data_IF_608841483440
#
_entry.id   IF_608841483440
#
_cell.length_a   1.000
_cell.length_b   1.000
_cell.length_c   1.000
_cell.angle_alpha   90.00
_cell.angle_beta   90.00
_cell.angle_gamma   90.00
#
_symmetry.space_group_name_H-M   'P 1'
#
loop_
_entity.id
_entity.type
_entity.pdbx_description
1 polymer ?
#
# COMPACT_ATOMS: atom_id res chain seq x y z
N UNK A 1 -17.53 -5.69 23.30
CA UNK A 1 -16.05 -5.56 22.98
C UNK A 1 -15.98 -6.86 22.31
N UNK A 2 -15.84 -6.97 20.80
CA UNK A 2 -15.69 -8.20 20.36
C UNK A 2 -14.50 -8.79 20.15
N UNK A 3 -14.24 -10.08 20.34
CA UNK A 3 -12.42 -10.21 20.72
C UNK A 3 -12.01 -11.10 18.87
N UNK A 4 -11.22 -10.73 18.64
CA UNK A 4 -11.13 -11.34 17.13
C UNK A 4 -9.63 -12.18 17.59
N UNK A 5 -9.82 -13.43 16.77
CA UNK A 5 -9.06 -14.71 16.93
C UNK A 5 -8.11 -14.33 15.48
N UNK A 6 -6.33 -13.98 15.97
CA UNK A 6 -5.70 -13.43 14.83
C UNK A 6 -4.77 -14.89 14.19
N UNK A 7 -4.58 -15.21 15.56
CA UNK A 7 -4.22 -17.03 15.09
C UNK A 7 -4.60 -17.80 14.76
N UNK A 8 -6.04 -17.46 14.30
CA UNK A 8 -7.05 -18.95 13.76
C UNK A 8 -5.82 -18.91 12.09
N UNK A 9 -5.83 -20.19 11.81
CA UNK A 9 -5.09 -20.58 10.91
C UNK A 9 -6.41 -20.41 9.81
N UNK A 10 -6.61 -20.30 8.63
CA UNK A 10 -7.64 -20.21 7.33
C UNK A 10 -6.89 -20.71 6.27
N UNK A 11 -7.28 -22.01 5.82
CA UNK A 11 -6.70 -22.73 4.72
C UNK A 11 -7.54 -21.57 3.16
N UNK A 12 -5.99 -21.08 2.86
CA UNK A 12 -6.90 -20.31 1.45
C UNK A 12 -6.32 -20.99 0.02
N UNK A 13 -6.04 -21.96 0.05
CA UNK A 13 -5.17 -23.30 -0.77
C UNK A 13 -6.77 -23.73 -1.61
N UNK A 14 -6.62 -23.75 -3.16
CA UNK A 14 -7.35 -24.08 -3.78
C UNK A 14 -9.11 -23.39 -3.61
N UNK A 15 -8.88 -22.07 -3.32
CA UNK A 15 -9.83 -20.72 -3.57
C UNK A 15 -9.38 -19.82 -4.34
N UNK A 16 -8.67 -20.10 -4.93
CA UNK A 16 -8.15 -19.20 -6.21
C UNK A 16 -6.90 -17.65 -5.74
N UNK A 17 -6.88 -17.88 -4.64
CA UNK A 17 -6.37 -17.29 -3.71
C UNK A 17 -4.75 -16.73 -4.65
N UNK A 18 -4.82 -16.05 -5.16
CA UNK A 18 -3.47 -15.42 -5.81
C UNK A 18 -2.01 -15.36 -4.83
N UNK A 19 -2.33 -15.53 -3.72
CA UNK A 19 -0.88 -15.58 -2.44
C UNK A 19 -0.83 -16.91 -2.65
N UNK A 20 -1.58 -17.68 -2.49
CA UNK A 20 -1.63 -19.43 -2.28
C UNK A 20 -1.75 -19.97 -3.46
N UNK A 21 -2.44 -20.03 -4.76
CA UNK A 21 -2.58 -21.05 -5.81
C UNK A 21 -1.36 -20.93 -7.12
N UNK A 22 -1.36 -19.60 -7.10
CA UNK A 22 -0.36 -19.35 -8.11
C UNK A 22 1.22 -19.17 -8.09
N UNK A 23 1.83 -20.01 -7.07
CA UNK A 23 3.08 -19.98 -7.24
C UNK A 23 3.98 -20.62 -8.11
N UNK A 24 3.62 -22.10 -8.79
CA UNK A 24 4.07 -22.19 -9.78
C UNK A 24 4.06 -21.54 -11.22
N UNK A 25 2.41 -20.73 -11.60
CA UNK A 25 2.56 -20.18 -12.48
C UNK A 25 3.35 -18.83 -12.73
N UNK A 26 3.69 -18.47 -11.45
CA UNK A 26 4.27 -17.35 -11.27
C UNK A 26 6.29 -17.60 -11.26
N UNK A 27 6.50 -18.59 -11.59
CA UNK A 27 7.98 -19.89 -11.21
C UNK A 27 8.72 -19.82 -9.95
N UNK A 28 7.57 -19.71 -8.89
CA UNK A 28 7.93 -20.65 -7.51
C UNK A 28 7.80 -22.04 -7.74
N UNK A 29 8.48 -22.68 -6.52
CA UNK A 29 8.46 -23.44 -5.97
C UNK A 29 6.70 -24.25 -5.80
N UNK A 30 6.35 -25.38 -5.75
CA UNK A 30 4.78 -25.15 -5.07
C UNK A 30 4.99 -25.56 -3.60
N UNK A 31 5.75 -25.99 -3.11
CA UNK A 31 5.64 -25.71 -1.48
C UNK A 31 6.42 -24.23 -0.67
N UNK A 32 6.82 -23.37 -1.16
CA UNK A 32 6.37 -22.01 -0.92
C UNK A 32 5.47 -21.61 0.06
N UNK A 33 6.00 -21.26 1.40
CA UNK A 33 5.16 -20.17 2.54
C UNK A 33 5.34 -18.80 2.02
N UNK A 34 4.31 -18.29 1.23
CA UNK A 34 4.08 -16.92 0.91
C UNK A 34 3.94 -15.83 1.42
N UNK A 35 4.38 -15.08 1.63
CA UNK A 35 4.41 -13.85 2.46
C UNK A 35 4.92 -12.30 1.51
N UNK A 36 4.44 -12.47 0.35
CA UNK A 36 4.99 -11.67 -0.74
C UNK A 36 3.48 -10.41 -0.77
N UNK A 37 2.64 -10.88 -1.10
CA UNK A 37 1.40 -9.55 -1.66
C UNK A 37 0.63 -9.41 -0.42
N UNK A 38 0.16 -8.49 -0.93
CA UNK A 38 -0.11 -7.26 0.27
C UNK A 38 -1.85 -7.63 0.87
N UNK A 39 -2.12 -8.84 0.91
CA UNK A 39 -3.26 -9.14 1.35
C UNK A 39 -3.40 -9.56 2.86
N UNK A 40 -4.15 -9.92 3.83
CA UNK A 40 -4.12 -10.27 5.23
C UNK A 40 -4.69 -11.96 5.07
N UNK A 41 -3.65 -12.53 6.07
CA UNK A 41 -4.51 -14.33 6.32
C UNK A 41 -5.24 -14.43 7.53
N UNK A 42 -6.02 -12.92 7.84
CA UNK A 42 -7.28 -12.51 8.71
C UNK A 42 -8.74 -12.76 7.83
N UNK A 43 -9.20 -13.05 8.61
CA UNK A 43 -11.04 -12.78 8.53
C UNK A 43 -11.19 -11.59 8.44
N UNK A 44 -12.02 -10.71 7.52
CA UNK A 44 -12.54 -9.50 7.32
C UNK A 44 -13.23 -8.88 8.54
N UNK A 45 -13.20 -8.14 9.12
CA UNK A 45 -14.75 -7.32 10.27
C UNK A 45 -15.34 -8.34 10.41
N UNK A 46 -15.99 -9.01 11.10
CA UNK A 46 -17.43 -9.28 11.53
C UNK A 46 -18.67 -8.43 11.13
N UNK A 47 -19.03 -7.56 11.49
CA UNK A 47 -19.67 -6.38 10.50
C UNK A 47 -19.72 -6.47 9.25
N UNK A 48 -18.43 -6.61 8.51
CA UNK A 48 -18.47 -6.87 7.00
C UNK A 48 -19.10 -7.69 6.53
N UNK A 49 -18.27 -8.96 7.44
CA UNK A 49 -19.09 -10.28 6.96
C UNK A 49 -20.75 -10.55 6.81
N UNK A 50 -21.33 -10.16 8.47
CA UNK A 50 -22.91 -10.16 8.17
C UNK A 50 -23.38 -9.33 7.35
N UNK A 51 -22.74 -8.00 6.93
CA UNK A 51 -23.43 -6.89 6.11
C UNK A 51 -23.61 -7.76 4.37
N UNK A 52 -22.52 -8.40 4.23
CA UNK A 52 -22.34 -9.50 2.62
C UNK A 52 -23.24 -10.78 2.93
N UNK A 53 -23.22 -11.33 3.78
CA UNK A 53 -24.28 -12.17 4.25
C UNK A 53 -25.60 -11.90 3.99
N UNK A 54 -26.31 -10.73 4.47
CA UNK A 54 -27.56 -10.00 4.12
C UNK A 54 -27.51 -10.14 2.84
N UNK A 55 -26.71 -9.29 2.11
CA UNK A 55 -26.83 -9.48 0.46
C UNK A 55 -26.97 -10.06 -0.19
N UNK A 56 -26.10 -11.11 -0.17
CA UNK A 56 -25.96 -12.54 -0.71
C UNK A 56 -27.24 -13.40 -0.09
N UNK A 57 -27.93 -13.25 1.03
CA UNK A 57 -29.81 -13.61 1.12
C UNK A 57 -30.51 -12.82 0.68
N UNK A 58 -30.27 -11.88 -0.05
CA UNK A 58 -31.18 -10.95 -0.51
C UNK A 58 -31.21 -11.32 -2.27
N UNK A 59 -30.61 -11.75 -2.18
CA UNK A 59 -30.00 -12.45 -4.11
C UNK A 59 -30.14 -11.47 -4.96
N UNK A 60 -30.45 -10.81 -4.78
CA UNK A 60 -30.76 -9.06 -6.43
C UNK A 60 -29.45 -8.93 -6.49
N UNK A 61 -28.47 -8.92 -7.60
CA UNK A 61 -26.99 -8.44 -7.67
C UNK A 61 -27.42 -7.27 -8.90
N UNK A 62 -28.56 -5.99 -8.82
CA UNK A 62 -28.69 -5.51 -9.90
C UNK A 62 -27.69 -4.30 -9.88
N UNK A 63 -27.84 -2.88 -10.17
CA UNK A 63 -27.16 -2.13 -10.33
C UNK A 63 -27.18 -1.10 -8.85
N UNK A 64 -26.08 -0.76 -8.52
CA UNK A 64 -26.25 -0.24 -7.15
C UNK A 64 -25.39 1.54 -7.28
N UNK A 65 -25.80 1.96 -6.48
CA UNK A 65 -25.27 3.09 -5.87
C UNK A 65 -25.58 3.38 -4.22
N UNK A 66 -24.45 4.59 -3.59
CA UNK A 66 -24.48 4.91 -2.71
C UNK A 66 -25.01 6.36 -2.44
N UNK A 67 -25.66 6.54 -1.11
CA UNK A 67 -26.17 7.02 -0.66
C UNK A 67 -25.23 7.65 0.24
N UNK A 68 -26.21 9.17 0.90
CA UNK A 68 -25.30 9.71 2.10
C UNK A 68 -24.36 9.07 3.10
N UNK A 69 -25.37 8.04 3.60
CA UNK A 69 -24.74 7.03 4.94
C UNK A 69 -23.40 6.82 4.22
N UNK A 70 -23.35 6.27 3.20
CA UNK A 70 -21.67 5.83 2.69
C UNK A 70 -20.67 7.04 3.14
N UNK A 71 -21.04 8.48 2.51
CA UNK A 71 -20.18 9.26 2.53
C UNK A 71 -20.22 9.47 4.38
N UNK A 72 -20.85 9.50 4.76
CA UNK A 72 -21.14 9.88 6.59
C UNK A 72 -20.13 8.66 6.90
N UNK A 73 -19.83 7.39 6.29
CA UNK A 73 -19.08 6.71 7.07
C UNK A 73 -18.04 7.29 6.97
N UNK A 74 -17.74 7.71 6.19
CA UNK A 74 -15.94 7.78 5.55
C UNK A 74 -15.52 8.67 6.40
N UNK A 75 -16.68 10.06 6.34
CA UNK A 75 -16.31 11.28 6.98
C UNK A 75 -16.18 11.08 8.49
N UNK A 76 -16.97 10.27 9.22
CA UNK A 76 -16.26 9.90 10.29
C UNK A 76 -15.22 9.44 10.92
N UNK A 77 -15.11 8.43 9.63
CA UNK A 77 -13.71 7.88 9.89
C UNK A 77 -12.76 8.67 9.99
N UNK A 78 -12.62 9.33 8.54
CA UNK A 78 -11.23 10.33 8.74
C UNK A 78 -11.18 11.45 9.46
N UNK A 79 -12.39 12.35 9.88
CA UNK A 79 -12.20 12.89 11.27
C UNK A 79 -11.72 12.77 12.16
N UNK A 80 -12.50 11.36 12.34
CA UNK A 80 -12.10 10.75 14.27
C UNK A 80 -10.61 10.40 14.01
N UNK A 81 -10.25 10.12 13.30
CA UNK A 81 -8.22 9.20 12.74
C UNK A 81 -7.32 10.17 12.47
N UNK A 82 -7.87 11.19 11.39
CA UNK A 82 -6.81 12.14 10.81
C UNK A 82 -7.54 13.62 11.20
N UNK A 83 -8.02 14.21 12.06
CA UNK A 83 -8.86 15.13 11.96
C UNK A 83 -9.31 15.77 10.67
N UNK A 84 -8.85 15.45 10.04
CA UNK A 84 -9.54 15.33 8.49
C UNK A 84 -10.75 15.61 8.13
N UNK A 85 -11.37 17.03 7.42
CA UNK A 85 -12.98 16.73 6.82
C UNK A 85 -13.32 16.32 5.40
N UNK A 86 -13.11 15.87 5.03
CA UNK A 86 -13.33 16.04 3.40
C UNK A 86 -15.22 16.27 2.94
N UNK A 87 -15.03 17.04 2.26
CA UNK A 87 -16.25 17.40 1.26
C UNK A 87 -17.06 16.12 0.54
N UNK A 88 -18.18 15.90 0.73
CA UNK A 88 -19.25 14.85 -0.44
C UNK A 88 -18.86 15.11 -1.94
N UNK A 89 -18.79 16.26 -2.08
CA UNK A 89 -18.09 16.49 -3.81
C UNK A 89 -17.49 16.21 -4.06
N UNK A 90 -16.21 15.94 -3.29
CA UNK A 90 -14.84 15.53 -3.62
C UNK A 90 -14.45 13.90 -3.58
N UNK A 91 -15.74 13.40 -3.31
CA UNK A 91 -15.59 11.65 -3.40
C UNK A 91 -16.08 11.19 -5.10
N UNK A 92 -14.37 10.58 -5.06
CA UNK A 92 -14.64 9.69 -6.71
C UNK A 92 -14.58 8.27 -6.31
N UNK A 93 -15.37 7.44 -6.64
CA UNK A 93 -15.05 5.85 -6.56
C UNK A 93 -14.60 5.43 -7.82
N UNK A 94 -13.68 4.40 -7.32
CA UNK A 94 -12.95 3.56 -8.16
C UNK A 94 -12.95 2.47 -8.08
N UNK A 95 -12.69 1.08 -9.09
CA UNK A 95 -12.66 0.10 -8.85
C UNK A 95 -10.96 -0.78 -7.84
N UNK A 96 -10.29 0.30 -7.64
CA UNK A 96 -8.87 0.24 -6.86
C UNK A 96 -8.43 1.35 -7.02
N UNK A 97 -7.11 1.33 -6.27
CA UNK A 97 -6.13 2.60 -6.27
C UNK A 97 -5.25 2.60 -7.54
N UNK A 98 -5.07 1.45 -7.78
CA UNK A 98 -4.07 1.45 -9.41
C UNK A 98 -4.72 1.80 -10.35
N UNK A 99 -6.00 1.74 -10.59
CA UNK A 99 -6.88 2.10 -11.49
C UNK A 99 -7.13 3.67 -11.36
N UNK A 100 -7.30 4.26 -9.96
CA UNK A 100 -7.14 5.81 -9.80
C UNK A 100 -6.08 5.95 -10.35
N UNK A 101 -4.61 5.47 -9.96
CA UNK A 101 -2.98 6.21 -10.29
C UNK A 101 -3.50 6.31 -11.72
N UNK A 102 -3.42 5.03 -12.46
CA UNK A 102 -4.03 5.28 -14.01
C UNK A 102 -5.07 6.47 -14.90
N UNK A 103 -5.53 6.42 -14.33
CA UNK A 103 -6.83 7.70 -14.61
C UNK A 103 -6.06 8.74 -13.83
N UNK A 104 -5.55 8.95 -12.97
CA UNK A 104 -5.06 10.61 -12.80
C UNK A 104 -3.81 10.93 -13.12
N UNK A 105 -3.01 10.00 -13.56
CA UNK A 105 -1.70 9.96 -15.03
C UNK A 105 -2.65 10.48 -16.46
N UNK A 106 -3.36 9.95 -16.72
CA UNK A 106 -4.25 10.43 -17.75
C UNK A 106 -5.12 11.61 -17.41
N UNK A 107 -5.77 11.43 -16.65
CA UNK A 107 -6.13 13.19 -16.52
C UNK A 107 -5.56 14.41 -16.15
N UNK A 108 -3.92 14.37 -15.07
CA UNK A 108 -3.17 15.16 -15.35
C UNK A 108 -2.20 15.32 -16.16
N UNK A 109 -2.04 14.51 -17.33
CA UNK A 109 -0.51 14.75 -17.89
C UNK A 109 -0.83 14.86 -19.27
N UNK A 110 -0.49 14.71 -20.37
CA UNK A 110 -0.04 14.51 -21.88
C UNK A 110 0.67 13.40 -22.04
N UNK A 111 0.55 12.48 -23.24
CA UNK A 111 1.80 11.29 -23.64
C UNK A 111 3.18 12.44 -23.62
N UNK A 112 3.72 11.66 -23.41
CA UNK A 112 5.50 12.05 -22.99
C UNK A 112 6.14 12.69 -22.26
N UNK A 113 4.69 13.42 -21.17
CA UNK A 113 5.15 14.38 -19.93
C UNK A 113 5.64 13.41 -19.02
N UNK A 114 6.24 13.98 -17.88
CA UNK A 114 7.32 13.48 -16.97
C UNK A 114 6.41 13.70 -15.62
N UNK A 115 6.47 12.20 -15.10
CA UNK A 115 5.88 11.82 -13.71
C UNK A 115 6.83 11.59 -13.00
N UNK A 116 6.71 12.10 -11.75
CA UNK A 116 7.90 12.14 -10.64
C UNK A 116 7.60 10.85 -9.96
N UNK A 117 8.51 9.38 -8.77
CA UNK A 117 8.23 8.94 -8.30
C UNK A 117 9.84 8.75 -7.61
N UNK A 118 9.20 8.38 -6.21
CA UNK A 118 10.62 7.95 -5.54
C UNK A 118 10.96 6.82 -4.73
N UNK A 119 12.00 5.96 -5.60
CA UNK A 119 12.27 4.31 -5.20
C UNK A 119 12.68 4.64 -4.06
N UNK A 120 12.97 3.99 -2.99
CA UNK A 120 12.13 2.42 -4.04
C UNK A 120 10.98 2.51 -3.44
N UNK A 121 10.01 2.18 -4.16
CA UNK A 121 8.71 2.24 -4.38
C UNK A 121 7.57 1.52 -4.84
N UNK A 122 6.88 1.26 -4.55
CA UNK A 122 4.87 0.51 -5.03
C UNK A 122 5.30 0.31 -6.57
N UNK A 123 5.90 -1.14 -7.12
CA UNK A 123 6.02 -1.07 -8.27
C UNK A 123 4.55 -0.74 -9.60
N UNK A 124 3.67 -1.01 -9.41
CA UNK A 124 2.73 -0.33 -10.12
C UNK A 124 2.56 1.07 -10.44
N UNK A 125 3.31 1.95 -9.50
CA UNK A 125 3.85 3.20 -9.85
C UNK A 125 4.55 3.48 -11.21
N UNK A 126 5.73 2.64 -11.45
CA UNK A 126 6.10 2.47 -12.79
C UNK A 126 5.66 2.50 -14.03
N UNK A 127 4.31 1.19 -13.52
CA UNK A 127 3.62 0.73 -14.49
C UNK A 127 3.04 1.58 -14.99
N UNK A 128 1.94 2.21 -14.01
CA UNK A 128 0.91 2.93 -14.68
C UNK A 128 1.51 4.53 -15.09
N UNK A 129 2.37 4.94 -15.46
CA UNK A 129 3.02 5.74 -15.78
C UNK A 129 3.94 5.00 -17.39
N UNK A 130 4.54 4.04 -17.19
CA UNK A 130 4.72 3.66 -18.31
C UNK A 130 3.59 3.20 -19.56
N UNK A 131 2.82 2.67 -18.74
CA UNK A 131 1.72 2.17 -19.78
C UNK A 131 0.37 2.94 -20.15
N UNK A 132 0.85 4.32 -20.02
CA UNK A 132 0.01 5.31 -20.50
C UNK A 132 1.01 6.41 -20.88
N UNK A 133 2.03 5.57 -21.38
CA UNK A 133 2.98 6.78 -22.69
C UNK A 133 3.62 8.03 -21.87
N UNK A 134 3.96 8.17 -20.34
CA UNK A 134 4.53 8.71 -20.01
C UNK A 134 6.38 8.53 -19.43
N UNK A 135 6.98 9.48 -19.47
CA UNK A 135 7.98 9.07 -18.54
C UNK A 135 8.42 9.47 -17.38
N UNK A 136 8.98 8.08 -16.70
CA UNK A 136 8.96 8.35 -15.58
C UNK A 136 10.63 9.05 -15.07
N UNK A 137 10.03 9.67 -13.89
CA UNK A 137 11.27 10.80 -13.50
C UNK A 137 11.70 10.19 -12.15
N UNK A 138 13.15 9.55 -11.79
CA UNK A 138 13.01 8.95 -10.11
C UNK A 138 14.01 10.06 -9.45
N UNK A 139 13.46 9.82 -8.37
CA UNK A 139 14.37 10.88 -7.49
C UNK A 139 14.03 10.07 -6.23
N UNK A 140 15.39 8.98 -6.24
CA UNK A 140 15.41 8.22 -5.65
C UNK A 140 15.41 8.75 -3.75
N UNK A 141 15.10 7.82 -2.89
CA UNK A 141 15.21 7.90 -1.40
C UNK A 141 16.51 7.55 -0.95
N UNK A 142 17.16 8.32 -0.18
CA UNK A 142 18.28 8.55 0.59
C UNK A 142 18.49 6.90 1.54
N UNK A 143 19.33 6.33 1.83
CA UNK A 143 19.06 5.68 2.55
C UNK A 143 20.34 5.94 3.87
N UNK A 144 20.36 6.55 4.79
CA UNK A 144 21.19 7.03 5.60
C UNK A 144 21.22 6.56 7.03
N UNK A 145 21.73 5.50 7.67
CA UNK A 145 21.55 4.86 9.08
C UNK A 145 20.40 3.63 9.41
N UNK A 146 20.37 3.47 8.24
CA UNK A 146 19.08 2.58 8.55
C UNK A 146 17.49 3.19 8.08
N UNK A 147 17.55 4.48 7.67
CA UNK A 147 16.43 5.59 7.91
C UNK A 147 16.47 5.87 5.98
N UNK A 148 15.01 5.97 5.70
CA UNK A 148 14.86 6.29 4.54
C UNK A 148 14.44 7.83 4.64
N UNK A 149 14.98 8.87 3.91
CA UNK A 149 15.05 10.33 3.65
C UNK A 149 14.65 10.20 2.39
N UNK A 150 13.80 11.97 1.95
CA UNK A 150 13.78 12.53 0.95
C UNK A 150 14.52 13.18 0.51
N UNK A 151 15.36 13.02 -0.56
CA UNK A 151 16.48 14.12 -0.88
C UNK A 151 15.68 14.88 -1.44
N UNK A 152 15.26 16.35 -0.98
CA UNK A 152 14.54 17.15 -1.59
C UNK A 152 15.48 18.77 -2.84
N UNK A 153 16.63 18.07 -2.67
CA UNK A 153 17.66 18.83 -3.51
C UNK A 153 17.81 18.02 -5.11
N UNK A 154 17.65 16.58 -4.80
CA UNK A 154 17.74 16.16 -6.22
C UNK A 154 16.09 16.08 -6.39
N UNK A 155 15.28 16.31 -5.71
CA UNK A 155 13.57 16.09 -5.84
C UNK A 155 12.99 17.48 -6.75
N UNK A 156 14.02 18.41 -6.14
CA UNK A 156 13.34 20.08 -6.74
C UNK A 156 14.84 19.77 -7.97
N UNK A 157 15.83 19.49 -7.95
CA UNK A 157 16.67 19.35 -9.50
C UNK A 157 15.81 18.69 -10.68
N UNK A 158 14.79 17.39 -10.04
CA UNK A 158 14.30 16.50 -10.93
C UNK A 158 13.43 17.24 -11.62
N UNK A 159 12.18 18.10 -10.67
CA UNK A 159 11.07 18.61 -10.97
C UNK A 159 11.64 19.52 -12.16
N UNK A 160 12.69 20.24 -12.12
CA UNK A 160 12.95 21.51 -13.15
C UNK A 160 13.81 21.34 -13.96
N UNK A 161 14.55 20.24 -14.20
CA UNK A 161 15.26 19.87 -15.06
C UNK A 161 14.52 18.63 -16.26
N UNK A 162 13.63 17.97 -15.60
CA UNK A 162 12.96 17.24 -16.42
C UNK A 162 11.46 17.40 -16.79
N UNK A 163 11.16 19.10 -16.46
CA UNK A 163 9.77 19.77 -16.56
C UNK A 163 8.73 18.60 -16.03
N UNK A 164 8.65 18.36 -14.45
CA UNK A 164 7.71 17.04 -14.56
C UNK A 164 6.23 17.73 -14.10
N UNK A 165 5.22 17.46 -14.72
CA UNK A 165 4.26 17.69 -14.55
C UNK A 165 3.07 16.89 -13.36
N UNK A 166 3.30 15.63 -13.26
CA UNK A 166 2.70 15.33 -11.90
C UNK A 166 3.47 14.53 -10.98
N UNK A 167 3.53 14.35 -10.22
CA UNK A 167 4.46 13.67 -8.96
C UNK A 167 3.12 12.40 -8.14
N UNK A 168 4.08 11.30 -8.22
CA UNK A 168 3.05 10.23 -7.38
C UNK A 168 3.89 10.11 -6.14
N UNK A 169 3.05 10.40 -5.08
CA UNK A 169 3.27 10.47 -4.22
C UNK A 169 2.94 8.89 -3.00
N UNK A 170 3.44 8.18 -2.24
CA UNK A 170 3.69 6.89 -1.75
C UNK A 170 3.73 7.26 -0.15
N UNK A 171 2.37 7.27 0.68
CA UNK A 171 1.93 7.79 1.88
C UNK A 171 1.07 7.35 2.88
N UNK A 172 1.80 5.95 3.93
CA UNK A 172 3.13 5.97 3.87
C UNK A 172 3.40 5.08 2.83
N UNK A 173 4.87 5.33 3.00
CA UNK A 173 5.63 4.38 1.60
C UNK A 173 5.99 3.14 1.88
N UNK A 174 5.63 2.40 0.48
CA UNK A 174 5.73 1.36 0.87
C UNK A 174 7.06 1.23 -0.40
N UNK A 175 8.38 0.12 -0.36
CA UNK A 175 8.19 -0.83 0.75
C UNK A 175 8.84 -0.75 2.47
N UNK A 176 9.21 0.62 2.60
CA UNK A 176 10.25 0.85 3.35
C UNK A 176 9.63 1.35 4.78
N UNK A 177 8.46 1.56 4.95
CA UNK A 177 7.55 1.51 5.91
C UNK A 177 7.39 3.11 6.41
N UNK A 178 7.94 3.88 5.87
CA UNK A 178 8.10 5.60 6.05
C UNK A 178 6.83 6.20 6.39
N UNK A 179 6.59 7.08 7.02
CA UNK A 179 5.07 7.93 7.48
C UNK A 179 5.93 9.26 7.71
N UNK A 180 5.11 10.17 6.23
CA UNK A 180 6.49 11.44 6.25
C UNK A 180 5.89 12.16 7.01
N UNK A 181 6.27 13.21 7.89
CA UNK A 181 6.18 14.06 9.13
C UNK A 181 5.70 15.02 8.20
N UNK A 182 4.36 15.98 8.97
CA UNK A 182 4.20 16.83 8.39
C UNK A 182 4.84 18.12 7.80
N UNK A 183 6.18 18.34 8.31
CA UNK A 183 7.12 19.13 7.80
C UNK A 183 7.64 18.90 6.55
N UNK A 184 8.13 17.71 6.25
CA UNK A 184 8.27 16.83 5.00
C UNK A 184 7.46 17.02 4.41
N UNK A 185 6.16 16.64 4.40
CA UNK A 185 4.66 16.91 3.32
C UNK A 185 4.71 18.45 2.97
N UNK A 186 4.85 19.50 3.87
CA UNK A 186 4.82 21.03 3.56
C UNK A 186 5.69 21.12 2.63
N UNK A 187 7.00 21.33 3.04
CA UNK A 187 8.43 21.00 1.91
C UNK A 187 8.06 20.52 0.85
N UNK A 188 7.73 19.16 0.47
CA UNK A 188 7.41 18.71 -0.63
C UNK A 188 5.95 19.44 -1.10
N UNK A 189 5.35 19.77 -0.92
CA UNK A 189 3.77 20.53 -0.80
C UNK A 189 4.27 22.22 -1.96
N UNK A 190 5.24 22.69 -1.02
CA UNK A 190 5.73 23.84 -1.60
C UNK A 190 6.53 23.96 -3.02
N UNK A 191 7.21 23.09 -3.02
CA UNK A 191 7.86 22.71 -4.40
C UNK A 191 7.12 22.69 -5.16
N UNK A 192 5.96 21.14 -4.85
CA UNK A 192 4.76 21.32 -6.04
C UNK A 192 4.18 22.47 -6.58
N UNK A 193 4.02 23.14 -5.40
CA UNK A 193 2.99 24.18 -5.71
C UNK A 193 4.33 25.81 -6.37
N UNK A 194 5.31 25.63 -5.98
CA UNK A 194 6.13 26.84 -6.64
C UNK A 194 6.10 26.24 -8.32
N UNK A 195 6.33 25.23 -8.38
CA UNK A 195 6.84 24.51 -9.96
C UNK A 195 5.27 23.74 -10.64
N UNK A 196 4.16 24.12 -10.39
CA UNK A 196 2.93 23.79 -10.67
C UNK A 196 2.74 22.27 -10.93
N UNK A 197 3.37 21.48 -10.23
CA UNK A 197 3.01 20.10 -10.12
C UNK A 197 1.84 19.67 -9.68
N UNK A 198 1.32 18.41 -10.29
CA UNK A 198 0.03 18.40 -9.74
C UNK A 198 0.44 16.77 -8.63
N UNK A 199 -0.03 16.41 -7.46
CA UNK A 199 0.48 15.00 -6.48
C UNK A 199 -1.05 14.67 -6.74
N UNK A 200 -0.69 13.42 -6.96
CA UNK A 200 -1.55 12.56 -6.24
C UNK A 200 -0.92 11.49 -4.78
N UNK A 201 -1.30 11.57 -4.01
CA UNK A 201 -1.06 10.76 -2.64
C UNK A 201 -1.54 9.66 -2.51
N UNK A 202 -1.01 8.40 -2.93
CA UNK A 202 -1.78 7.04 -2.64
C UNK A 202 -1.54 6.92 -0.99
N UNK A 203 -2.23 7.00 -0.51
CA UNK A 203 -2.51 7.19 0.93
C UNK A 203 -3.33 5.69 1.32
N UNK A 204 -3.50 4.80 0.98
CA UNK A 204 -4.30 3.36 1.02
C UNK A 204 -3.52 2.52 2.50
N UNK A 205 -2.93 2.96 2.75
CA UNK A 205 -1.75 2.12 4.04
C UNK A 205 -2.07 3.56 5.31
N UNK A 206 -3.01 4.61 4.76
CA UNK A 206 -2.74 5.56 6.19
C UNK A 206 -3.38 5.15 7.75
N UNK A 207 -4.31 4.11 7.48
CA UNK A 207 -4.71 3.36 8.93
C UNK A 207 -3.26 2.43 9.89
N UNK A 208 -2.60 2.67 8.94
CA UNK A 208 -1.04 1.62 9.38
C UNK A 208 -0.08 2.27 10.40
N UNK A 209 -0.36 3.64 10.24
CA UNK A 209 0.67 4.52 10.64
C UNK A 209 0.53 4.04 11.95
N UNK A 210 2.04 3.95 12.72
CA UNK A 210 2.32 3.92 14.57
C UNK A 210 2.25 5.13 14.97
N UNK A 211 1.86 4.70 16.38
CA UNK A 211 1.21 6.03 17.38
C UNK A 211 2.37 6.84 17.27
N UNK A 212 3.45 6.30 17.05
CA UNK A 212 4.85 6.98 17.61
C UNK A 212 5.18 8.09 16.13
N UNK A 213 4.34 7.85 15.22
CA UNK A 213 4.62 8.11 13.85
C UNK A 213 3.51 8.57 12.97
N UNK A 214 2.63 9.32 13.51
CA UNK A 214 0.95 9.56 12.98
C UNK A 214 0.54 9.77 12.04
N UNK A 215 -0.16 9.30 10.96
CA UNK A 215 -0.15 10.07 9.65
C UNK A 215 -1.04 10.94 9.45
N UNK A 216 -0.17 12.10 8.53
CA UNK A 216 -0.97 13.14 8.14
C UNK A 216 -1.65 13.48 6.62
N UNK A 217 -2.87 13.95 6.74
CA UNK A 217 -3.47 13.77 5.28
C UNK A 217 -3.09 14.60 4.59
N UNK A 218 -1.88 14.24 2.92
CA UNK A 218 -1.63 15.30 2.88
C UNK A 218 -2.30 16.67 2.40
N UNK A 219 -3.58 16.51 2.10
CA UNK A 219 -5.21 17.83 2.18
C UNK A 219 -4.50 18.37 3.03
N UNK A 220 -4.89 17.79 4.43
CA UNK A 220 -4.25 18.97 5.45
C UNK A 220 -3.11 19.35 5.72
N UNK A 221 -1.81 18.43 5.20
CA UNK A 221 -0.65 19.54 5.33
C UNK A 221 0.09 20.14 4.47
N UNK A 222 -1.24 20.19 3.35
CA UNK A 222 -0.85 21.05 1.93
C UNK A 222 -2.02 21.68 1.32
N UNK A 223 -2.62 22.52 1.97
CA UNK A 223 -4.07 23.43 1.82
C UNK A 223 -3.80 24.08 0.39
N UNK A 224 -2.88 24.65 0.82
CA UNK A 224 -2.22 25.36 -0.90
C UNK A 224 -2.47 24.53 -2.19
N UNK A 225 -2.27 23.32 -2.01
CA UNK A 225 -2.66 22.28 -3.61
C UNK A 225 -4.26 21.81 -3.68
N UNK A 226 -4.95 22.69 -2.65
CA UNK A 226 -6.69 21.53 -3.18
C UNK A 226 -6.99 21.60 -4.29
N UNK A 227 -6.67 22.99 -5.63
CA UNK A 227 -7.29 22.60 -6.88
C UNK A 227 -5.85 21.73 -7.30
N UNK A 228 -4.88 20.96 -7.06
CA UNK A 228 -3.99 20.42 -8.05
C UNK A 228 -3.72 18.75 -6.81
N UNK A 229 -4.47 18.43 -5.98
CA UNK A 229 -3.63 16.92 -5.34
C UNK A 229 -5.38 16.26 -6.21
N UNK A 230 -4.88 14.82 -6.06
CA UNK A 230 -5.84 13.40 -5.46
C UNK A 230 -5.28 12.66 -4.85
N UNK A 231 -6.38 12.35 -3.49
CA UNK A 231 -5.46 11.43 -3.13
C UNK A 231 -6.76 10.07 -3.02
N UNK A 232 -5.61 9.34 -2.58
CA UNK A 232 -6.34 7.45 -3.17
C UNK A 232 -6.35 6.93 -1.52
N UNK A 233 -7.42 6.76 -1.35
CA UNK A 233 -8.05 5.41 0.26
C UNK A 233 -8.88 4.00 -0.26
N UNK A 234 -8.70 3.28 0.74
CA UNK A 234 -9.33 2.05 0.35
C UNK A 234 -9.49 1.70 1.38
N UNK A 235 -10.76 0.42 1.62
CA UNK A 235 -11.08 -0.19 2.96
C UNK A 235 -10.21 -1.84 2.56
N UNK A 236 -9.33 -1.60 1.33
CA UNK A 236 -8.38 -3.12 0.58
C UNK A 236 -7.47 -3.13 1.75
N UNK A 237 -7.00 -2.28 2.02
CA UNK A 237 -5.93 -2.83 3.21
C UNK A 237 -6.17 -2.41 4.33
N UNK A 238 -6.75 -1.64 4.59
CA UNK A 238 -7.38 -1.26 6.57
C UNK A 238 -8.13 -2.60 6.84
N UNK A 239 -9.54 -3.12 5.88
CA UNK A 239 -9.92 -4.52 6.00
C UNK A 239 -9.87 -5.48 5.69
N UNK A 240 -8.74 -5.74 4.62
CA UNK A 240 -8.12 -6.55 3.72
C UNK A 240 -9.27 -7.19 3.08
N UNK A 241 -10.09 -6.18 2.36
CA UNK A 241 -11.10 -6.21 1.03
C UNK A 241 -10.64 -5.58 -0.17
N UNK A 242 -8.75 -5.99 -0.77
CA UNK A 242 -8.93 -6.23 -1.51
C UNK A 242 -9.46 -6.68 -3.04
N UNK A 243 -9.68 -7.67 -2.54
CA UNK A 243 -10.41 -8.27 -3.50
C UNK A 243 -11.99 -7.83 -3.73
N UNK A 244 -12.74 -7.35 -3.11
CA UNK A 244 -13.62 -5.97 -3.28
C UNK A 244 -13.96 -5.29 -4.11
N UNK A 245 -12.50 -4.78 -4.80
CA UNK A 245 -12.52 -3.71 -5.83
C UNK A 245 -13.15 -2.17 -5.58
N UNK A 246 -13.16 -1.75 -4.33
CA UNK A 246 -13.55 -0.63 -4.31
C UNK A 246 -12.52 1.04 -3.61
N UNK A 247 -12.31 1.61 -4.06
CA UNK A 247 -11.27 2.72 -3.40
C UNK A 247 -11.89 4.21 -3.47
N UNK A 248 -11.88 5.09 -2.48
CA UNK A 248 -12.24 6.11 -2.11
C UNK A 248 -11.12 7.30 -2.67
N UNK A 249 -11.50 7.96 -3.73
CA UNK A 249 -10.93 9.23 -4.22
C UNK A 249 -11.43 9.89 -3.68
N UNK A 250 -10.12 11.32 -3.39
CA UNK A 250 -10.89 12.39 -3.16
C UNK A 250 -10.00 13.54 -3.63
N UNK A 251 -10.77 13.93 -4.61
CA UNK A 251 -10.73 15.22 -5.37
C UNK A 251 -10.92 16.80 -5.03
N UNK A 252 -10.58 17.51 -4.55
CA UNK A 252 -11.17 18.75 -4.00
C UNK A 252 -11.28 20.03 -4.96
N UNK A 253 -10.45 19.83 -6.13
CA UNK A 253 -10.29 20.73 -7.41
C UNK A 253 -11.25 20.20 -8.54
N UNK A 254 -12.46 21.14 -8.87
CA UNK A 254 -13.34 21.15 -9.42
C UNK A 254 -12.82 20.74 -11.15
N UNK A 255 -12.15 21.62 -11.15
CA UNK A 255 -11.66 21.36 -12.65
C UNK A 255 -10.83 19.69 -13.04
N UNK A 256 -10.07 19.44 -11.74
CA UNK A 256 -9.07 18.10 -11.74
C UNK A 256 -10.06 16.82 -11.57
N UNK A 257 -11.48 17.01 -10.68
CA UNK A 257 -12.08 15.69 -10.71
C UNK A 257 -13.00 16.04 -12.05
N UNK A 258 -13.54 17.49 -12.84
CA UNK A 258 -14.04 16.40 -13.86
C UNK A 258 -13.02 15.99 -15.00
N UNK A 259 -12.27 16.44 -14.86
CA UNK A 259 -10.41 15.88 -15.96
C UNK A 259 -10.75 14.58 -15.95
N UNK A 260 -10.63 13.82 -14.40
CA UNK A 260 -10.42 12.87 -13.45
C UNK A 260 -11.95 11.84 -13.70
N UNK A 261 -12.88 12.30 -13.57
CA UNK A 261 -14.13 11.65 -14.35
C UNK A 261 -14.37 11.33 -15.35
N UNK A 262 -13.82 12.30 -16.49
CA UNK A 262 -13.89 12.10 -18.19
C UNK A 262 -13.24 11.13 -18.34
N UNK A 263 -11.84 10.94 -17.99
CA UNK A 263 -11.05 9.75 -17.59
C UNK A 263 -11.63 8.56 -17.68
N UNK A 264 -12.34 8.35 -16.26
CA UNK A 264 -13.13 7.16 -16.05
C UNK A 264 -13.99 6.52 -16.97
N UNK A 265 -14.96 7.91 -17.19
CA UNK A 265 -15.70 7.64 -18.69
C UNK A 265 -15.13 6.72 -19.55
N UNK A 266 -14.45 7.57 -19.99
CA UNK A 266 -13.61 7.81 -21.27
C UNK A 266 -12.86 5.73 -21.07
N UNK A 267 -12.47 5.34 -20.32
CA UNK A 267 -12.20 4.07 -19.94
C UNK A 267 -14.05 3.02 -19.64
N UNK A 268 -14.66 3.25 -19.73
CA UNK A 268 -15.77 2.98 -19.88
C UNK A 268 -16.16 1.93 -18.64
N UNK A 269 -16.00 2.99 -17.36
CA UNK A 269 -16.15 2.17 -16.36
C UNK A 269 -17.06 2.91 -15.21
N UNK A 270 -18.50 2.49 -15.27
CA UNK A 270 -19.46 3.84 -15.08
C UNK A 270 -20.02 3.65 -13.64
N UNK A 271 -19.79 1.97 -12.71
CA UNK A 271 -20.41 1.82 -11.81
C UNK A 271 -19.75 0.58 -10.86
N UNK A 272 -19.20 0.69 -9.61
CA UNK A 272 -18.45 -0.25 -8.71
C UNK A 272 -19.72 -1.14 -8.70
N UNK A 273 -18.95 -2.44 -7.32
CA UNK A 273 -19.88 -3.62 -7.55
C UNK A 273 -20.79 -3.16 -6.67
N UNK A 274 -21.63 -4.09 -6.32
CA UNK A 274 -23.05 -3.77 -5.22
C UNK A 274 -22.27 -3.89 -4.04
N UNK A 275 -21.38 -5.32 -3.91
CA UNK A 275 -21.05 -6.44 -2.98
C UNK A 275 -19.58 -5.69 -2.59
N UNK A 276 -18.79 -4.84 -3.14
CA UNK A 276 -18.08 -4.12 -2.36
C UNK A 276 -18.38 -2.49 -2.15
N UNK A 277 -19.44 -2.13 -2.25
CA UNK A 277 -19.80 -0.63 -1.85
C UNK A 277 -20.83 -1.18 -0.17
N UNK A 278 -21.22 -1.89 -0.02
CA UNK A 278 -22.09 -2.72 1.27
C UNK A 278 -20.68 -2.98 1.90
N UNK A 279 -19.78 -3.73 1.44
CA UNK A 279 -18.78 -4.44 1.99
C UNK A 279 -17.95 -2.81 3.02
N UNK A 280 -17.94 -1.58 2.13
CA UNK A 280 -16.78 -0.38 1.93
C UNK A 280 -17.65 0.23 3.33
N UNK A 281 -18.80 0.06 2.96
CA UNK A 281 -19.61 1.05 3.95
C UNK A 281 -19.51 0.40 5.42
N UNK A 282 -19.86 -0.66 5.80
CA UNK A 282 -19.61 -1.82 6.94
C UNK A 282 -18.41 -1.54 7.59
N UNK A 283 -17.38 -1.61 6.79
CA UNK A 283 -16.26 -1.46 7.25
C UNK A 283 -15.74 -0.13 8.02
N UNK A 284 -16.29 0.85 7.34
CA UNK A 284 -15.70 1.92 8.07
C UNK A 284 -16.87 2.48 9.03
N UNK A 285 -18.03 2.35 9.38
CA UNK A 285 -19.15 2.33 10.33
C UNK A 285 -18.56 1.33 11.59
N UNK A 286 -18.09 0.32 11.04
CA UNK A 286 -18.10 -0.69 12.42
C UNK A 286 -16.63 -1.29 12.71
N UNK A 287 -15.62 -1.14 11.86
CA UNK A 287 -14.36 -1.78 11.58
C UNK A 287 -13.66 -1.61 12.77
N UNK A 288 -13.59 -0.38 13.43
CA UNK A 288 -12.53 0.14 14.10
C UNK A 288 -12.42 -0.66 14.85
N UNK A 289 -12.84 -1.61 15.95
CA UNK A 289 -12.52 -2.36 16.92
C UNK A 289 -11.55 -3.72 16.20
N UNK A 290 -11.73 -4.17 15.31
CA UNK A 290 -10.78 -4.88 14.47
C UNK A 290 -9.84 -4.52 13.77
N UNK A 291 -9.77 -3.40 13.72
CA UNK A 291 -8.55 -2.76 13.51
C UNK A 291 -7.62 -2.39 14.55
N UNK A 292 -7.67 -2.16 15.28
CA UNK A 292 -7.03 -1.92 16.49
C UNK A 292 -6.63 -3.22 17.08
N UNK A 293 -7.40 -4.23 17.24
CA UNK A 293 -7.00 -5.35 17.55
C UNK A 293 -5.49 -5.80 16.04
N UNK A 294 -5.88 -5.85 14.86
CA UNK A 294 -5.60 -6.15 13.92
C UNK A 294 -3.97 -5.45 14.05
N UNK A 295 -3.45 -4.28 14.29
CA UNK A 295 -2.69 -3.42 14.68
C UNK A 295 -1.88 -4.24 15.81
N UNK A 296 -2.65 -3.89 16.84
CA UNK A 296 -1.99 -4.90 18.38
C UNK A 296 -1.20 -5.80 17.65
N UNK A 297 -1.77 -6.77 16.94
CA UNK A 297 -1.63 -8.32 16.67
C UNK A 297 0.14 -8.07 15.78
N UNK A 298 -0.04 -7.19 14.55
CA UNK A 298 0.89 -6.85 13.57
C UNK A 298 1.93 -6.04 14.42
N UNK A 299 2.07 -5.49 15.43
CA UNK A 299 3.57 -4.59 16.13
C UNK A 299 4.05 -5.77 17.49
N UNK A 300 3.21 -6.90 17.53
CA UNK A 300 3.73 -7.96 18.47
C UNK A 300 4.09 -8.82 16.93
N UNK A 301 3.77 -9.14 15.62
CA UNK A 301 4.19 -10.21 15.23
C UNK A 301 5.99 -9.06 14.16
N UNK A 302 5.78 -7.76 14.65
CA UNK A 302 7.25 -7.14 14.21
C UNK A 302 8.30 -7.29 15.15
N UNK A 303 7.41 -7.30 16.73
CA UNK A 303 8.20 -7.77 17.68
C UNK A 303 8.96 -8.93 17.29
N UNK A 304 8.36 -9.99 17.51
CA UNK A 304 9.05 -11.23 17.46
C UNK A 304 9.55 -11.59 15.75
N UNK A 305 9.41 -10.87 15.02
CA UNK A 305 10.94 -10.49 13.15
C UNK A 305 12.03 -9.79 14.08
N UNK A 306 11.66 -8.74 15.09
CA UNK A 306 12.87 -8.07 15.38
C UNK A 306 14.13 -8.81 15.71
N UNK A 307 13.54 -9.58 17.09
CA UNK A 307 14.37 -9.81 18.04
C UNK A 307 14.74 -11.44 17.69
N UNK A 308 13.73 -11.89 16.41
CA UNK A 308 14.32 -13.45 15.79
C UNK A 308 15.72 -12.87 14.61
N UNK A 309 15.51 -11.92 14.06
CA UNK A 309 16.45 -11.08 13.09
C UNK A 309 18.01 -10.76 14.25
N UNK A 310 17.74 -10.24 15.25
CA UNK A 310 18.60 -9.68 16.14
C UNK A 310 19.49 -11.25 16.38
N UNK A 311 18.79 -11.42 17.31
CA UNK A 311 19.57 -13.14 17.70
C UNK A 311 20.00 -14.01 17.36
N UNK A 312 19.36 -14.55 15.93
CA UNK A 312 19.64 -15.77 14.23
C UNK A 312 19.77 -15.21 13.66
N UNK A 313 19.58 -14.35 12.98
CA UNK A 313 20.23 -13.82 11.81
C UNK A 313 20.63 -12.15 12.04
N UNK A 314 21.58 -11.96 12.47
CA UNK A 314 22.03 -10.80 12.78
C UNK A 314 22.92 -9.97 11.46
N UNK A 315 22.93 -10.82 10.44
CA UNK A 315 23.25 -10.29 8.71
C UNK A 315 22.21 -9.62 8.30
N UNK A 316 21.21 -9.51 8.47
CA UNK A 316 20.01 -9.24 7.84
C UNK A 316 19.34 -8.15 8.64
N UNK A 317 19.48 -6.92 8.32
CA UNK A 317 18.93 -6.18 9.05
C UNK A 317 17.28 -5.77 8.80
N UNK A 318 16.66 -5.16 10.16
CA UNK A 318 15.17 -4.55 9.56
C UNK A 318 15.58 -3.31 9.32
N UNK A 319 15.05 -2.38 8.37
CA UNK A 319 15.09 -0.96 8.35
C UNK A 319 13.72 -1.20 9.26
N UNK A 320 13.42 -0.21 9.90
CA UNK A 320 12.73 -0.02 11.23
C UNK A 320 11.83 0.55 10.59
N UNK A 321 10.28 0.28 10.46
CA UNK A 321 9.22 0.76 10.28
C UNK A 321 8.25 1.58 10.93
N UNK A 322 7.80 3.22 10.56
CA UNK A 322 6.95 3.52 11.01
C UNK A 322 5.62 3.42 10.92
N UNK A 323 5.34 2.64 9.88
CA UNK A 323 3.76 2.13 9.91
C UNK A 323 3.81 1.26 8.39
N UNK A 324 2.88 0.58 8.07
CA UNK A 324 2.17 -0.27 7.55
C UNK A 324 2.43 -2.03 7.94
N UNK A 325 2.19 -2.92 6.95
CA UNK A 325 1.91 -3.85 7.93
C UNK A 325 3.35 -5.34 7.31
N UNK A 326 4.35 -4.06 6.66
CA UNK A 326 5.65 -4.76 5.70
C UNK A 326 6.75 -4.66 6.53
N UNK A 327 7.83 -5.84 6.42
CA UNK A 327 9.26 -5.23 6.89
C UNK A 327 10.21 -5.24 5.91
N UNK A 328 10.73 -4.31 5.36
CA UNK A 328 12.10 -4.31 4.65
C UNK A 328 13.11 -4.90 4.96
N UNK A 329 14.05 -5.56 4.75
CA UNK A 329 14.75 -6.34 4.95
C UNK A 329 16.04 -6.15 4.17
N UNK A 330 16.95 -5.70 4.77
CA UNK A 330 18.24 -5.20 4.00
C UNK A 330 19.53 -6.42 4.10
N UNK A 331 19.40 -7.65 3.59
CA UNK A 331 20.34 -8.40 3.47
C UNK A 331 21.61 -8.54 2.72
N UNK A 332 22.26 -6.97 2.65
CA UNK A 332 24.03 -6.65 1.65
C UNK A 332 24.64 -7.75 2.80
N UNK A 333 24.73 -7.85 4.05
CA UNK A 333 25.58 -8.58 4.75
C UNK A 333 25.41 -10.05 4.74
N UNK A 334 24.71 -10.71 3.83
CA UNK A 334 24.95 -11.52 3.44
C UNK A 334 26.12 -11.83 2.33
N UNK A 335 26.05 -10.56 1.88
CA UNK A 335 27.38 -11.07 0.52
C UNK A 335 27.24 -11.58 -0.62
N UNK A 336 26.02 -11.60 -0.80
CA UNK A 336 25.30 -12.57 -1.79
C UNK A 336 24.77 -11.49 -3.25
N UNK A 337 25.30 -11.98 -4.13
CA UNK A 337 24.26 -11.42 -5.83
C UNK A 337 23.22 -11.60 -5.35
N UNK A 338 22.42 -10.55 -6.00
CA UNK A 338 20.93 -10.99 -6.33
C UNK A 338 20.46 -11.77 -6.74
N UNK A 339 20.80 -12.47 -7.78
CA UNK A 339 20.36 -14.04 -8.19
C UNK A 339 20.39 -14.69 -7.17
N UNK A 340 21.88 -14.98 -6.11
CA UNK A 340 21.92 -15.84 -5.25
C UNK A 340 20.99 -15.76 -3.98
N UNK A 341 20.36 -14.35 -3.46
CA UNK A 341 19.49 -14.33 -2.63
C UNK A 341 18.16 -14.59 -2.97
N UNK A 342 17.67 -14.14 -4.00
CA UNK A 342 16.64 -14.68 -4.68
C UNK A 342 16.83 -15.96 -4.61
N UNK A 343 17.87 -17.05 -5.06
CA UNK A 343 17.73 -18.08 -4.97
C UNK A 343 17.96 -18.83 -3.67
N UNK A 344 18.39 -18.32 -2.58
CA UNK A 344 18.65 -18.50 -0.81
C UNK A 344 16.72 -18.71 -0.38
N UNK A 345 15.90 -17.32 -0.89
CA UNK A 345 14.80 -17.05 -0.30
C UNK A 345 13.85 -17.80 -0.75
N UNK A 346 13.51 -18.11 -2.46
CA UNK A 346 12.79 -19.04 -2.80
C UNK A 346 13.21 -20.06 -2.87
N UNK A 347 13.87 -20.86 -3.16
CA UNK A 347 14.85 -22.42 -2.95
C UNK A 347 15.18 -23.34 -2.36
N UNK A 348 15.88 -22.56 -1.47
CA UNK A 348 16.09 -23.02 -0.15
C UNK A 348 15.54 -22.86 1.05
N UNK A 349 15.24 -21.35 1.38
CA UNK A 349 14.34 -21.04 2.17
C UNK A 349 12.85 -21.01 2.19
N UNK A 350 12.45 -21.87 0.99
CA UNK A 350 11.11 -22.03 0.36
C UNK A 350 9.97 -21.05 0.64
N UNK A 351 10.76 -19.65 0.90
CA UNK A 351 9.54 -18.49 1.26
C UNK A 351 9.28 -17.55 -0.42
N UNK A 352 7.97 -17.41 -0.40
CA UNK A 352 7.70 -16.29 -1.55
C UNK A 352 7.56 -14.89 -0.90
N UNK A 353 8.78 -14.22 -1.04
CA UNK A 353 8.78 -12.46 -0.44
C UNK A 353 8.81 -12.04 -1.84
N UNK A 354 8.61 -10.64 -1.46
CA UNK A 354 8.66 -9.70 -2.92
C UNK A 354 10.58 -9.54 -3.12
N UNK A 355 11.21 -9.84 -3.22
CA UNK A 355 12.56 -8.93 -3.92
C UNK A 355 13.19 -7.64 -4.20
N UNK A 356 13.66 -6.93 -3.75
CA UNK A 356 13.53 -5.12 -3.70
C UNK A 356 13.64 -4.91 -5.09
N UNK A 357 14.51 -5.70 -6.15
CA UNK A 357 14.36 -5.40 -7.61
C UNK A 357 13.27 -4.73 -8.08
N UNK A 358 12.36 -5.40 -7.76
CA UNK A 358 10.81 -5.21 -8.34
C UNK A 358 9.97 -3.29 -7.76
N UNK A 359 10.97 -3.54 -6.97
CA UNK A 359 10.33 -1.90 -6.22
C UNK A 359 11.54 -0.68 -6.18
N UNK A 360 12.73 -0.94 -6.70
CA UNK A 360 14.06 -0.52 -7.55
C UNK A 360 14.81 -1.32 -7.65
N UNK A 361 15.76 -1.32 -9.07
CA UNK A 361 16.34 -1.97 -10.00
C UNK A 361 17.92 -1.89 -8.68
N UNK A 362 18.12 -0.71 -8.15
CA UNK A 362 19.02 -0.81 -7.10
C UNK A 362 18.75 -1.54 -5.33
N UNK A 363 17.66 -1.88 -5.53
CA UNK A 363 17.48 -2.65 -4.04
C UNK A 363 17.08 -4.21 -4.30
N UNK A 364 18.20 -5.09 -5.21
CA UNK A 364 18.49 -6.59 -5.18
C UNK A 364 18.45 -6.51 -4.39
N UNK A 365 19.28 -6.32 -3.22
CA UNK A 365 19.61 -6.33 -1.94
C UNK A 365 18.86 -7.03 -0.37
N UNK A 366 17.76 -5.84 -1.24
CA UNK A 366 16.59 -6.30 -0.23
C UNK A 366 15.10 -6.92 -0.01
N UNK A 367 14.99 -7.58 0.80
CA UNK A 367 13.06 -8.56 0.74
C UNK A 367 12.01 -7.58 1.52
N UNK A 368 10.99 -7.40 0.94
CA UNK A 368 9.80 -7.18 1.65
C UNK A 368 8.66 -8.61 1.97
N UNK A 369 9.09 -8.31 3.63
CA UNK A 369 8.08 -9.70 3.93
C UNK A 369 6.94 -8.67 4.61
N UNK A 370 5.54 -9.87 4.58
CA UNK A 370 4.08 -9.68 4.86
C UNK A 370 4.03 -9.87 6.33
N UNK A 371 3.94 -8.83 7.30
CA UNK A 371 3.54 -9.62 8.45
C UNK A 371 2.36 -9.61 8.84
N UNK A 372 0.82 -9.77 7.82
CA UNK A 372 -0.18 -9.60 8.44
C UNK A 372 -0.52 -11.03 8.19
N UNK A 373 0.12 -12.30 8.69
CA UNK A 373 -0.27 -13.77 8.88
C UNK A 373 -0.49 -14.22 10.30
N UNK A 374 -0.27 -14.95 10.55
CA UNK A 374 -0.15 -15.78 11.96
C UNK A 374 1.08 -15.60 12.73
N UNK A 375 1.34 -15.60 13.82
CA UNK A 375 2.78 -15.99 14.84
C UNK A 375 3.33 -17.19 14.40
N UNK A 376 2.15 -18.26 13.85
CA UNK A 376 2.72 -19.73 13.64
C UNK A 376 4.02 -19.39 12.23
N UNK A 377 2.84 -18.65 11.77
CA UNK A 377 3.59 -18.53 9.89
C UNK A 377 4.77 -17.62 10.16
N UNK A 378 4.56 -16.44 10.54
CA UNK A 378 5.38 -15.73 11.01
C UNK A 378 6.85 -16.63 11.24
N UNK A 379 6.68 -17.76 12.05
CA UNK A 379 8.31 -18.44 13.03
C UNK A 379 8.22 -19.60 12.62
N UNK A 380 7.28 -20.01 11.37
CA UNK A 380 8.06 -21.15 10.11
C UNK A 380 8.18 -20.39 9.32
N UNK A 381 8.53 -19.05 8.82
CA UNK A 381 9.24 -18.68 7.85
C UNK A 381 10.35 -18.27 8.14
N UNK A 382 10.48 -17.58 9.66
CA UNK A 382 11.89 -17.24 10.44
C UNK A 382 12.91 -18.32 10.29
N UNK A 383 12.18 -19.40 10.43
CA UNK A 383 13.00 -20.49 10.75
C UNK A 383 13.69 -21.42 9.47
N UNK A 384 12.64 -21.11 8.80
CA UNK A 384 13.10 -22.13 7.16
C UNK A 384 14.46 -20.77 6.79
N UNK A 385 14.05 -19.38 7.08
CA UNK A 385 15.65 -19.03 6.54
C UNK A 385 16.60 -18.35 6.82
N UNK A 386 16.67 -19.02 8.64
CA UNK A 386 17.30 -19.62 9.18
C UNK A 386 18.20 -20.01 8.63
N UNK A 387 17.36 -21.46 8.65
CA UNK A 387 17.71 -22.86 8.08
C UNK A 387 18.55 -22.84 6.70
N UNK A 388 18.40 -22.18 5.78
CA UNK A 388 18.76 -22.16 4.79
C UNK A 388 20.08 -21.04 4.61
N UNK A 389 20.36 -19.79 5.56
CA UNK A 389 21.63 -19.08 6.08
C UNK A 389 22.55 -19.83 6.65
N UNK A 390 22.28 -20.83 7.86
CA UNK A 390 22.79 -21.40 8.15
C UNK A 390 23.61 -22.81 7.47
N UNK A 391 23.16 -23.53 6.24
CA UNK A 391 23.44 -24.22 5.59
C UNK A 391 24.71 -24.03 4.89
N UNK A 392 24.71 -22.76 4.59
CA UNK A 392 25.85 -22.06 3.45
C UNK A 392 27.34 -21.88 4.31
N UNK A 393 26.97 -22.40 5.65
CA UNK A 393 28.69 -21.58 6.36
C UNK A 393 29.26 -23.64 6.78
N UNK A 394 28.26 -24.50 6.30
CA UNK A 394 28.81 -25.85 6.30
C UNK A 394 29.59 -26.04 4.87
#
# INVERSE_FOLDING_TARGET
>A
MTTYNFDREIDRKKTNSLKYDFAVERGCDVDVLPLWVADMDFQAPKPVLDALQNAVSHGIFGYSEVKGEYFDALYRWFDSRFDWQPKSEWLVKTPGVVFALAMAVRALTKEGDSVLIQPPVYYPFFEVIRDNNRKIVESPLLLTDGHYEIDFDDLEEKITSQNVKLFLLCSPHNPVGRVWTKEELQKLGELCDRYHVFVVSDEIHCDFAFPEHPHTIFAKACPQLEEKMILCTAPSKTFNLAGLQVSNIWVPGKEVRDRFKAEINAAGYSQLNAIGLIACQAAYENGGEWLEQCQAYLRENLKILRSFLRERLPKIRLIEPEGTYFAWLDCSELGLSDTALENLIAHQAKLWLDGGSVFDKKSGQFERIVLACTKKTLLQALTQLEAACRGRNS
#
